data_IF_850112562643
#
_entry.id   IF_850112562643
#
_cell.length_a   1.000
_cell.length_b   1.000
_cell.length_c   1.000
_cell.angle_alpha   90.00
_cell.angle_beta   90.00
_cell.angle_gamma   90.00
#
_symmetry.space_group_name_H-M   'P 1'
#
loop_
_entity.id
_entity.type
_entity.pdbx_description
1 polymer ?
#
# COMPACT_ATOMS: atom_id res chain seq x y z
N UNK A 1 -2.74 -13.22 -5.27
CA UNK A 1 -3.40 -11.21 -5.14
C UNK A 1 -2.22 -11.07 -5.59
N UNK A 2 -1.94 -10.22 -7.05
CA UNK A 2 -0.95 -9.10 -7.23
C UNK A 2 -0.69 -7.99 -5.89
N UNK A 3 0.40 -7.53 -5.71
CA UNK A 3 0.90 -6.66 -5.20
C UNK A 3 1.05 -4.92 -5.91
N UNK A 4 0.68 -4.06 -5.06
CA UNK A 4 0.99 -3.23 -6.11
C UNK A 4 1.56 -1.46 -5.27
N UNK A 5 1.79 -0.53 -5.60
CA UNK A 5 2.21 0.49 -5.22
C UNK A 5 2.03 1.64 -5.53
N UNK A 6 1.06 2.83 -6.12
CA UNK A 6 1.53 4.20 -7.05
C UNK A 6 2.69 4.56 -6.96
N UNK A 7 3.26 5.08 -8.05
CA UNK A 7 4.67 6.05 -7.93
C UNK A 7 4.35 7.55 -7.14
N UNK A 8 3.18 7.73 -6.98
CA UNK A 8 2.68 8.72 -5.98
C UNK A 8 3.69 8.89 -4.66
N UNK A 9 3.46 7.37 -4.30
CA UNK A 9 3.45 7.19 -3.10
C UNK A 9 4.98 7.46 -2.48
N UNK A 10 5.83 7.13 -3.08
CA UNK A 10 7.34 7.20 -2.92
C UNK A 10 8.13 8.20 -3.57
N UNK A 11 9.30 9.07 -2.74
CA UNK A 11 10.80 9.69 -3.52
C UNK A 11 11.37 9.25 -4.30
N UNK A 12 12.03 9.93 -5.21
CA UNK A 12 12.81 9.75 -6.19
C UNK A 12 12.45 10.47 -7.75
N UNK A 13 13.45 9.71 -8.87
CA UNK A 13 12.83 9.97 -10.39
C UNK A 13 12.24 8.55 -10.29
N UNK A 14 11.23 8.63 -11.17
CA UNK A 14 10.77 7.14 -11.77
C UNK A 14 11.90 6.33 -11.66
N UNK A 15 12.96 6.03 -12.08
CA UNK A 15 14.15 5.18 -12.19
C UNK A 15 14.21 4.76 -10.77
N UNK A 16 14.50 5.37 -10.17
CA UNK A 16 14.82 5.08 -8.50
C UNK A 16 13.63 4.54 -7.85
N UNK A 17 12.48 4.82 -8.16
CA UNK A 17 11.19 4.54 -7.69
C UNK A 17 10.93 3.05 -8.24
N UNK A 18 10.87 2.71 -9.57
CA UNK A 18 10.90 1.18 -10.37
C UNK A 18 12.09 0.16 -9.23
N UNK A 19 13.04 0.94 -9.22
CA UNK A 19 14.47 0.28 -9.02
C UNK A 19 13.87 -0.09 -7.29
N UNK A 20 13.27 0.71 -6.23
CA UNK A 20 12.74 0.88 -4.90
C UNK A 20 11.63 -0.55 -5.06
N UNK A 21 10.64 0.06 -6.03
CA UNK A 21 9.52 -0.94 -5.50
C UNK A 21 9.81 -2.10 -6.07
N UNK A 22 10.27 -2.67 -7.00
CA UNK A 22 10.89 -3.80 -7.79
C UNK A 22 12.00 -4.62 -6.32
N UNK A 23 12.59 -3.93 -5.78
CA UNK A 23 13.22 -4.26 -4.32
C UNK A 23 12.35 -5.18 -3.01
N UNK A 24 11.64 -3.92 -3.42
CA UNK A 24 10.67 -4.47 -2.08
C UNK A 24 10.04 -5.55 -2.39
N UNK A 25 9.93 -6.02 -3.59
CA UNK A 25 9.09 -7.61 -3.95
C UNK A 25 7.54 -7.55 -4.40
N UNK A 26 6.81 -6.11 -4.55
CA UNK A 26 6.02 -5.42 -5.60
C UNK A 26 5.94 -6.55 -6.64
N UNK A 27 4.43 -6.56 -6.99
CA UNK A 27 4.13 -7.51 -8.34
C UNK A 27 4.25 -6.13 -9.79
N UNK A 28 3.85 -5.64 -9.57
CA UNK A 28 3.38 -4.17 -10.12
C UNK A 28 3.43 -2.72 -9.60
N UNK A 29 3.34 -1.63 -10.10
CA UNK A 29 3.18 -0.43 -10.39
C UNK A 29 1.62 0.55 -10.73
N UNK A 30 1.30 1.40 -9.79
CA UNK A 30 0.70 2.62 -10.28
C UNK A 30 1.40 3.39 -11.07
N UNK A 31 1.60 3.72 -12.26
CA UNK A 31 1.75 5.11 -13.34
C UNK A 31 0.98 6.49 -12.36
N UNK A 32 1.72 6.79 -11.73
CA UNK A 32 1.02 8.26 -11.64
C UNK A 32 1.73 9.25 -13.01
N UNK A 33 0.44 9.67 -13.79
CA UNK A 33 1.03 10.66 -14.95
C UNK A 33 1.66 11.81 -14.50
N UNK A 34 1.77 12.06 -13.18
CA UNK A 34 2.95 13.50 -13.04
C UNK A 34 4.64 13.02 -12.83
N UNK A 35 4.46 12.10 -12.59
CA UNK A 35 5.53 11.05 -12.59
C UNK A 35 5.93 10.69 -13.95
N UNK A 36 5.05 10.41 -14.99
CA UNK A 36 5.51 10.13 -16.18
C UNK A 36 6.45 11.34 -17.16
N UNK A 37 4.92 12.20 -16.83
CA UNK A 37 5.27 13.68 -17.29
C UNK A 37 6.66 14.16 -17.04
N UNK A 38 7.37 13.70 -15.85
CA UNK A 38 8.39 14.31 -15.44
C UNK A 38 9.69 13.84 -15.75
N UNK A 39 9.75 12.63 -16.04
CA UNK A 39 10.74 11.46 -16.96
C UNK A 39 10.45 12.00 -18.51
N UNK A 40 11.84 12.00 -18.62
CA UNK A 40 12.22 12.48 -19.79
C UNK A 40 12.80 11.25 -20.71
N UNK A 41 11.53 10.61 -21.37
CA UNK A 41 11.91 9.60 -22.51
C UNK A 41 10.07 9.56 -22.70
N UNK A 42 9.96 8.86 -23.87
CA UNK A 42 8.75 8.26 -24.57
C UNK A 42 7.70 7.55 -23.65
N UNK A 43 6.56 7.20 -24.00
CA UNK A 43 5.67 6.41 -23.14
C UNK A 43 6.41 5.01 -23.24
N UNK A 44 6.43 4.33 -24.21
CA UNK A 44 7.37 2.83 -25.13
C UNK A 44 8.46 2.87 -24.35
N UNK A 45 9.09 3.52 -24.23
CA UNK A 45 10.29 3.59 -22.93
C UNK A 45 10.32 3.35 -21.72
N UNK A 46 9.30 4.45 -21.27
CA UNK A 46 8.75 4.11 -19.59
C UNK A 46 8.21 2.72 -19.73
N UNK A 47 7.03 2.50 -20.95
CA UNK A 47 6.51 0.82 -20.08
C UNK A 47 7.77 -0.39 -20.43
N UNK A 48 8.83 -0.23 -20.95
CA UNK A 48 10.12 -1.22 -21.25
C UNK A 48 10.56 -1.05 -20.04
N UNK A 49 11.39 -0.01 -19.40
CA UNK A 49 11.51 0.27 -18.22
C UNK A 49 10.55 -0.25 -16.77
N UNK A 50 9.65 -0.29 -17.10
CA UNK A 50 9.34 -1.16 -16.20
C UNK A 50 9.36 -2.91 -15.92
N UNK A 51 8.79 -3.43 -17.38
CA UNK A 51 8.98 -4.66 -17.94
C UNK A 51 10.65 -4.86 -17.47
N UNK A 52 11.27 -4.17 -17.22
CA UNK A 52 12.76 -4.38 -17.16
C UNK A 52 12.92 -4.81 -15.54
N UNK A 53 12.58 -3.98 -14.80
CA UNK A 53 12.19 -3.73 -13.70
C UNK A 53 11.37 -5.47 -12.92
N UNK A 54 10.84 -5.99 -14.04
CA UNK A 54 9.95 -7.30 -13.25
C UNK A 54 8.83 -6.74 -13.36
N UNK A 55 7.89 -5.65 -13.07
CA UNK A 55 6.89 -5.07 -13.01
C UNK A 55 6.00 -5.05 -14.19
N UNK A 56 4.73 -5.13 -13.18
CA UNK A 56 3.72 -4.87 -13.95
C UNK A 56 2.99 -3.48 -14.20
N UNK A 57 2.97 -2.75 -15.12
CA UNK A 57 2.16 -1.62 -15.00
C UNK A 57 0.38 -2.05 -14.60
N UNK A 58 0.04 -1.83 -13.41
CA UNK A 58 -1.45 -2.39 -12.74
C UNK A 58 -2.31 -1.40 -13.18
N UNK A 59 -1.78 -0.29 -13.46
CA UNK A 59 -3.16 1.01 -13.60
C UNK A 59 -2.35 2.19 -13.51
N UNK A 60 -2.48 2.84 -14.72
CA UNK A 60 -2.37 4.53 -14.70
C UNK A 60 -3.54 5.48 -14.80
N UNK A 61 -3.38 5.89 -13.84
CA UNK A 61 -3.87 7.33 -12.82
C UNK A 61 -3.58 8.87 -13.09
N UNK A 62 -4.02 9.73 -12.74
CA UNK A 62 -5.42 9.89 -13.09
C UNK A 62 -6.14 10.04 -14.10
N UNK A 63 -7.63 9.88 -14.56
CA UNK A 63 -7.95 10.70 -15.47
C UNK A 63 -9.09 11.64 -14.94
N UNK A 64 -9.53 12.83 -14.69
CA UNK A 64 -10.19 13.42 -13.97
C UNK A 64 -11.20 13.97 -14.96
N UNK A 65 -12.06 14.78 -14.24
CA UNK A 65 -13.22 15.48 -14.72
C UNK A 65 -13.67 14.94 -16.19
N UNK A 66 -14.47 13.80 -16.22
CA UNK A 66 -14.71 13.15 -17.62
C UNK A 66 -15.98 13.21 -17.50
N UNK A 67 -17.11 12.53 -16.77
CA UNK A 67 -18.35 12.18 -16.70
C UNK A 67 -19.30 13.47 -16.28
N UNK A 68 -20.02 13.83 -17.35
CA UNK A 68 -21.72 14.77 -17.14
C UNK A 68 -21.40 16.15 -17.11
N UNK A 69 -20.42 16.46 -17.91
CA UNK A 69 -19.88 17.07 -18.52
C UNK A 69 -20.88 18.08 -19.93
N UNK A 70 -21.28 19.34 -19.82
CA UNK A 70 -22.48 19.79 -21.13
C UNK A 70 -21.50 19.74 -22.49
N UNK A 71 -22.20 19.51 -23.30
CA UNK A 71 -21.34 19.98 -24.40
C UNK A 71 -20.89 21.64 -24.68
N UNK A 72 -19.75 21.99 -25.24
CA UNK A 72 -18.86 21.38 -26.17
C UNK A 72 -17.87 20.23 -25.23
N UNK A 73 -17.86 20.22 -23.85
CA UNK A 73 -16.45 20.35 -22.66
C UNK A 73 -16.78 18.38 -22.78
N UNK A 74 -18.21 18.05 -22.88
CA UNK A 74 -18.51 16.50 -23.17
C UNK A 74 -17.51 15.65 -24.21
N UNK A 75 -17.53 16.18 -25.24
CA UNK A 75 -16.59 15.85 -26.09
C UNK A 75 -15.48 16.04 -26.08
N UNK A 76 -14.78 17.22 -25.74
CA UNK A 76 -13.02 17.49 -25.23
C UNK A 76 -12.89 16.44 -24.66
N UNK A 77 -13.80 16.03 -23.32
CA UNK A 77 -13.70 15.15 -22.07
C UNK A 77 -13.16 13.42 -23.09
N UNK A 78 -14.03 13.35 -24.10
CA UNK A 78 -13.97 12.00 -24.66
C UNK A 78 -12.25 12.15 -26.04
N UNK A 79 -12.40 13.49 -26.75
CA UNK A 79 -10.83 13.55 -27.39
C UNK A 79 -9.42 13.05 -26.12
N UNK A 80 -10.02 13.76 -25.07
CA UNK A 80 -8.91 13.62 -23.91
C UNK A 80 -8.67 12.35 -23.39
N UNK A 81 -9.54 11.18 -23.38
CA UNK A 81 -9.66 9.77 -23.29
C UNK A 81 -9.03 9.05 -24.48
N UNK A 82 -9.60 9.61 -25.60
CA UNK A 82 -8.73 9.02 -26.77
C UNK A 82 -7.45 9.06 -27.47
N UNK A 83 -6.69 10.28 -26.58
CA UNK A 83 -5.08 10.77 -25.98
C UNK A 83 -4.85 9.52 -25.18
N UNK A 84 -5.58 9.77 -24.13
CA UNK A 84 -5.02 9.01 -22.55
C UNK A 84 -5.03 7.17 -23.37
N UNK A 85 -5.79 7.02 -24.28
CA UNK A 85 -5.82 5.36 -24.58
C UNK A 85 -4.86 5.32 -25.55
N UNK A 86 -4.12 5.97 -26.61
CA UNK A 86 -3.41 6.08 -27.02
C UNK A 86 -1.94 5.86 -26.22
N UNK A 87 -1.87 6.75 -25.07
CA UNK A 87 -0.61 6.62 -24.30
C UNK A 87 -0.50 5.43 -23.90
N UNK A 88 -1.52 4.82 -23.36
CA UNK A 88 -2.11 3.61 -22.52
C UNK A 88 -1.19 2.43 -23.46
N UNK A 89 -1.50 1.88 -24.82
CA UNK A 89 -1.00 0.88 -25.30
C UNK A 89 0.08 1.26 -25.65
N UNK A 90 0.96 2.80 -25.44
CA UNK A 90 2.48 2.96 -25.80
C UNK A 90 3.25 2.34 -24.37
N UNK A 91 2.54 2.35 -23.01
CA UNK A 91 2.95 2.33 -21.61
C UNK A 91 2.89 0.78 -21.98
N UNK A 92 1.91 0.05 -22.53
CA UNK A 92 1.57 -1.39 -22.18
C UNK A 92 0.75 -1.69 -21.51
N UNK A 93 -0.29 -0.78 -20.80
CA UNK A 93 -1.13 -0.58 -19.28
C UNK A 93 -2.68 -0.83 -20.17
N UNK A 94 -3.47 -1.83 -19.65
CA UNK A 94 -4.85 -1.88 -20.07
C UNK A 94 -5.77 -0.89 -18.98
N UNK A 95 -5.51 -0.65 -18.03
CA UNK A 95 -6.43 -0.38 -17.08
C UNK A 95 -6.27 1.15 -16.85
N UNK A 96 -7.37 2.32 -16.95
CA UNK A 96 -6.89 3.55 -16.41
C UNK A 96 -8.39 3.68 -15.28
N UNK A 97 -8.15 4.68 -14.29
CA UNK A 97 -8.17 5.59 -13.15
C UNK A 97 -9.37 6.46 -14.15
N UNK A 98 -10.51 6.23 -13.86
CA UNK A 98 -11.53 7.68 -13.80
C UNK A 98 -11.90 8.25 -12.41
N UNK A 99 -10.88 9.16 -11.96
CA UNK A 99 -12.18 9.65 -10.88
C UNK A 99 -12.76 10.41 -11.05
N UNK A 100 -14.23 10.37 -9.83
CA UNK A 100 -15.53 11.18 -9.98
C UNK A 100 -15.39 12.32 -10.78
N UNK A 101 -16.06 12.78 -11.35
CA UNK A 101 -15.76 14.70 -11.80
C UNK A 101 -16.00 15.33 -10.47
N UNK A 102 -15.11 16.66 -10.43
CA UNK A 102 -15.18 17.99 -9.31
C UNK A 102 -15.29 19.07 -9.91
N UNK A 103 -15.72 18.96 -11.67
CA UNK A 103 -15.50 20.40 -12.62
C UNK A 103 -16.54 20.39 -12.29
N UNK A 104 -17.18 22.13 -11.76
CA UNK A 104 -18.13 22.85 -11.60
C UNK A 104 -19.13 23.32 -12.54
N UNK A 105 -19.02 22.46 -13.96
CA UNK A 105 -20.25 22.42 -15.13
C UNK A 105 -20.29 20.90 -15.05
N UNK A 106 -19.90 19.96 -14.37
CA UNK A 106 -20.54 18.82 -13.78
C UNK A 106 -22.07 18.86 -13.70
N UNK A 107 -23.33 18.58 -14.51
CA UNK A 107 -24.54 18.26 -14.20
C UNK A 107 -25.04 17.37 -13.49
N UNK A 108 -24.25 16.25 -13.28
CA UNK A 108 -24.02 15.29 -12.34
C UNK A 108 -25.68 13.60 -13.02
N UNK A 109 -25.91 13.25 -11.82
CA UNK A 109 -27.20 12.07 -12.01
C UNK A 109 -26.45 11.03 -12.18
N UNK A 110 -26.73 9.62 -11.95
CA UNK A 110 -26.26 8.92 -12.05
C UNK A 110 -26.66 7.97 -13.66
N UNK A 111 -27.63 8.11 -14.20
CA UNK A 111 -28.12 7.87 -15.71
C UNK A 111 -27.08 8.62 -16.72
N UNK A 112 -26.72 9.55 -16.41
CA UNK A 112 -25.77 10.62 -17.37
C UNK A 112 -24.16 9.99 -16.96
N UNK A 113 -24.31 10.01 -15.82
CA UNK A 113 -23.15 9.10 -15.57
C UNK A 113 -22.38 8.23 -16.44
N UNK A 114 -23.59 6.89 -16.10
CA UNK A 114 -23.20 5.55 -16.69
C UNK A 114 -23.70 5.57 -18.14
N UNK A 115 -23.82 6.56 -18.96
CA UNK A 115 -24.16 6.57 -20.02
C UNK A 115 -23.08 7.03 -20.74
N UNK A 116 -22.34 7.84 -20.05
CA UNK A 116 -21.03 8.59 -20.34
C UNK A 116 -20.01 7.31 -20.33
N UNK A 117 -19.84 6.83 -19.35
CA UNK A 117 -18.78 5.81 -18.73
C UNK A 117 -19.34 4.89 -19.91
N UNK A 118 -20.62 4.04 -19.98
CA UNK A 118 -20.69 3.10 -21.28
C UNK A 118 -20.13 3.31 -22.44
N UNK A 119 -20.10 4.65 -23.02
CA UNK A 119 -19.49 5.20 -24.17
C UNK A 119 -18.16 5.27 -24.20
N UNK A 120 -17.49 5.14 -22.90
CA UNK A 120 -16.20 5.42 -22.73
C UNK A 120 -15.45 4.08 -22.84
N UNK A 121 -16.33 2.71 -21.88
CA UNK A 121 -15.88 1.73 -22.29
C UNK A 121 -15.86 1.05 -23.61
N UNK A 122 -16.98 1.67 -24.80
CA UNK A 122 -17.41 0.93 -26.37
C UNK A 122 -15.70 1.25 -26.65
N UNK A 123 -15.29 2.39 -26.33
CA UNK A 123 -14.37 2.99 -26.87
C UNK A 123 -12.98 2.06 -26.36
N UNK A 124 -12.68 2.36 -25.11
CA UNK A 124 -12.14 1.08 -24.57
C UNK A 124 -11.44 -0.03 -24.92
N UNK A 125 -12.83 -0.94 -25.07
CA UNK A 125 -12.88 -2.50 -25.68
C UNK A 125 -12.70 -2.45 -26.96
N UNK A 126 -12.64 -1.50 -27.98
CA UNK A 126 -12.29 -1.43 -29.38
C UNK A 126 -10.94 -1.68 -29.14
N UNK A 127 -10.02 -1.15 -28.18
CA UNK A 127 -8.87 -0.75 -28.36
C UNK A 127 -8.02 -1.90 -27.16
N UNK A 128 -8.62 -2.39 -26.80
CA UNK A 128 -8.72 -3.66 -25.73
C UNK A 128 -8.32 -3.82 -24.17
N UNK A 129 -8.53 -2.60 -24.38
CA UNK A 129 -8.63 -1.49 -22.56
C UNK A 129 -9.94 -1.34 -22.00
N UNK A 130 -9.68 -1.58 -20.48
CA UNK A 130 -10.37 -0.84 -19.87
C UNK A 130 -10.41 0.08 -18.78
N UNK A 131 -11.86 0.75 -18.33
CA UNK A 131 -12.43 1.68 -17.64
C UNK A 131 -12.71 1.59 -16.11
N UNK A 132 -11.53 2.00 -14.97
CA UNK A 132 -11.82 1.68 -13.30
C UNK A 132 -12.74 3.52 -13.23
N UNK A 133 -13.92 3.04 -12.43
CA UNK A 133 -14.59 4.49 -11.80
C UNK A 133 -14.04 4.40 -10.39
N UNK A 134 -13.98 5.26 -9.84
CA UNK A 134 -13.84 5.80 -8.78
C UNK A 134 -14.88 6.58 -8.34
N UNK A 135 -15.32 6.92 -6.77
CA UNK A 135 -15.85 7.79 -6.26
C UNK A 135 -14.58 8.87 -5.39
N UNK A 136 -14.19 9.95 -5.55
CA UNK A 136 -13.29 10.57 -4.90
C UNK A 136 -14.18 11.11 -3.84
N UNK A 137 -13.67 11.16 -2.53
CA UNK A 137 -14.30 11.70 -1.26
C UNK A 137 -15.03 13.10 -1.49
N UNK A 138 -14.23 13.95 -2.47
CA UNK A 138 -14.83 15.19 -2.48
C UNK A 138 -15.23 15.64 -3.59
N UNK A 139 -15.40 14.55 -4.33
CA UNK A 139 -16.33 14.33 -5.67
C UNK A 139 -17.90 15.23 -5.87
N UNK A 140 -18.06 15.88 -7.06
CA UNK A 140 -19.36 17.27 -6.70
C UNK A 140 -20.43 16.24 -6.87
N UNK A 141 -20.80 15.23 -7.32
CA UNK A 141 -21.88 14.41 -7.33
C UNK A 141 -21.84 13.63 -7.06
N UNK A 142 -20.69 12.84 -7.29
CA UNK A 142 -20.46 11.60 -6.85
C UNK A 142 -19.24 11.32 -5.83
N UNK A 143 -19.65 10.76 -5.05
CA UNK A 143 -18.88 10.81 -3.54
C UNK A 143 -18.61 9.57 -2.48
N UNK A 144 -19.71 8.80 -3.00
CA UNK A 144 -19.89 7.42 -2.52
C UNK A 144 -19.62 6.30 -3.05
N UNK A 145 -19.23 4.99 -2.73
CA UNK A 145 -18.73 4.17 -3.75
C UNK A 145 -19.57 3.57 -4.01
N UNK A 146 -21.23 3.07 -3.00
CA UNK A 146 -22.46 3.05 -3.71
C UNK A 146 -23.06 3.52 -4.71
N UNK A 147 -22.97 4.74 -4.86
CA UNK A 147 -22.99 5.57 -6.28
C UNK A 147 -22.00 5.60 -7.58
N UNK A 148 -21.08 5.03 -7.27
CA UNK A 148 -20.58 4.47 -8.35
C UNK A 148 -20.42 3.53 -9.11
N UNK A 149 -20.72 2.20 -7.98
CA UNK A 149 -21.09 1.07 -8.22
C UNK A 149 -22.38 0.87 -8.96
N UNK A 150 -23.63 2.07 -8.56
CA UNK A 150 -24.52 1.69 -9.34
C UNK A 150 -24.47 2.42 -10.70
N UNK A 151 -23.50 3.41 -10.90
CA UNK A 151 -23.59 3.61 -11.98
C UNK A 151 -22.48 2.96 -12.90
N UNK A 152 -21.54 2.29 -12.36
CA UNK A 152 -20.95 1.02 -13.01
C UNK A 152 -21.88 -0.25 -13.55
N UNK A 153 -22.96 -0.59 -12.96
CA UNK A 153 -24.02 -1.32 -12.77
C UNK A 153 -24.88 -1.01 -13.79
N UNK A 154 -25.53 0.31 -13.93
CA UNK A 154 -26.35 0.63 -15.03
C UNK A 154 -25.00 1.04 -16.54
N UNK A 155 -24.32 1.19 -16.46
CA UNK A 155 -23.24 1.11 -17.65
C UNK A 155 -23.25 0.11 -18.26
N UNK A 156 -23.30 -1.26 -17.79
CA UNK A 156 -23.29 -2.04 -17.73
C UNK A 156 -22.54 -2.69 -19.71
N UNK A 157 -21.38 -2.41 -18.79
CA UNK A 157 -20.27 -3.03 -20.25
C UNK A 157 -19.21 -3.51 -19.17
N UNK A 158 -18.78 -4.55 -20.22
CA UNK A 158 -17.67 -5.72 -19.33
C UNK A 158 -15.96 -4.57 -18.99
N UNK A 159 -15.84 -3.66 -20.06
CA UNK A 159 -14.74 -2.96 -19.87
C UNK A 159 -14.80 -1.79 -19.16
N UNK A 160 -16.27 -1.76 -18.33
CA UNK A 160 -16.12 -0.50 -17.32
C UNK A 160 -16.41 -1.58 -15.92
N UNK A 161 -15.35 -1.05 -14.90
CA UNK A 161 -15.99 -1.63 -13.69
C UNK A 161 -15.49 -0.50 -12.10
N UNK A 162 -15.71 -1.24 -11.27
CA UNK A 162 -14.87 0.10 -9.96
C UNK A 162 -13.81 -0.01 -9.31
N UNK A 163 -12.91 1.36 -9.06
CA UNK A 163 -11.75 0.93 -8.62
C UNK A 163 -12.44 1.66 -6.99
N UNK A 164 -12.14 0.98 -6.10
CA UNK A 164 -12.50 0.99 -4.61
C UNK A 164 -11.20 1.91 -3.93
N UNK A 165 -11.10 2.82 -3.24
CA UNK A 165 -10.16 3.30 -3.05
C UNK A 165 -10.55 3.30 -1.05
N UNK A 166 -9.43 2.87 -0.05
CA UNK A 166 -10.23 2.65 1.41
C UNK A 166 -10.62 3.94 1.88
N UNK A 167 -9.60 5.21 1.92
CA UNK A 167 -9.54 6.60 1.91
C UNK A 167 -10.89 7.19 1.52
N UNK A 168 -11.13 7.00 0.33
CA UNK A 168 -12.20 7.72 0.21
C UNK A 168 -13.59 7.09 0.75
N UNK A 169 -13.55 6.25 1.24
CA UNK A 169 -14.92 5.20 1.67
C UNK A 169 -14.75 5.74 3.13
N UNK A 170 -13.71 5.27 3.96
CA UNK A 170 -13.61 5.37 5.26
C UNK A 170 -13.25 7.16 5.77
N UNK A 171 -12.72 7.59 4.94
CA UNK A 171 -12.53 9.19 5.47
C UNK A 171 -13.93 9.82 5.26
N UNK A 172 -15.01 9.37 4.63
CA UNK A 172 -16.20 9.60 4.74
C UNK A 172 -17.02 9.08 5.65
N UNK A 173 -16.72 8.36 6.38
CA UNK A 173 -17.65 7.50 7.52
C UNK A 173 -18.61 6.74 6.90
N UNK A 174 -18.01 6.12 5.50
CA UNK A 174 -18.57 5.02 4.89
C UNK A 174 -18.34 3.72 5.36
N UNK A 175 -19.51 3.25 5.51
CA UNK A 175 -19.41 1.42 6.34
C UNK A 175 -19.09 1.17 4.81
N UNK A 176 -18.13 -0.26 4.92
CA UNK A 176 -17.60 -0.88 3.60
C UNK A 176 -18.65 -2.10 3.81
N UNK A 177 -19.19 -2.35 4.39
CA UNK A 177 -20.10 -3.52 4.57
C UNK A 177 -21.33 -4.17 2.91
N UNK A 178 -21.09 -2.57 2.22
CA UNK A 178 -22.44 -2.74 0.95
C UNK A 178 -21.14 -3.44 -0.23
N UNK A 179 -19.87 -3.21 -0.06
CA UNK A 179 -19.49 -3.97 -0.72
C UNK A 179 -19.17 -5.54 -0.65
N UNK A 180 -19.68 -6.07 0.28
CA UNK A 180 -20.03 -7.72 0.58
C UNK A 180 -21.03 -8.20 -1.00
N UNK A 181 -21.71 -6.74 -1.56
CA UNK A 181 -22.64 -7.40 -2.31
C UNK A 181 -21.95 -7.12 -3.74
N UNK A 182 -21.25 -6.74 -4.00
CA UNK A 182 -20.72 -5.79 -5.13
C UNK A 182 -19.53 -7.41 -5.47
N UNK A 183 -19.98 -7.97 -6.73
CA UNK A 183 -19.53 -8.88 -7.53
C UNK A 183 -18.08 -8.41 -8.07
N UNK A 184 -16.92 -9.41 -7.57
CA UNK A 184 -15.93 -9.33 -7.28
C UNK A 184 -14.99 -9.33 -8.74
N UNK A 185 -15.55 -9.42 -9.72
CA UNK A 185 -15.46 -9.17 -11.12
C UNK A 185 -15.60 -8.12 -12.18
N UNK A 186 -16.23 -7.47 -11.08
CA UNK A 186 -16.47 -5.89 -11.22
C UNK A 186 -15.98 -5.22 -10.65
N UNK A 187 -15.35 -5.23 -9.79
CA UNK A 187 -14.08 -4.40 -9.26
C UNK A 187 -12.76 -4.57 -10.16
N UNK A 188 -12.46 -3.64 -10.00
CA UNK A 188 -10.87 -3.96 -11.36
C UNK A 188 -10.09 -3.57 -10.36
N UNK A 189 -10.13 -2.63 -9.06
CA UNK A 189 -8.85 -2.36 -8.37
C UNK A 189 -9.34 -2.07 -7.05
N UNK A 190 -7.99 -2.04 -6.54
CA UNK A 190 -8.30 -1.73 -5.19
C UNK A 190 -7.08 -1.35 -4.49
N UNK A 191 -7.43 0.31 -4.11
CA UNK A 191 -6.58 1.15 -3.27
C UNK A 191 -6.16 1.62 -2.38
N UNK A 192 -5.34 1.46 -1.19
CA UNK A 192 -4.84 1.26 0.09
C UNK A 192 -4.28 2.50 0.93
N UNK A 193 -5.13 3.00 1.79
CA UNK A 193 -4.15 4.08 2.31
C UNK A 193 -5.51 3.91 4.12
N UNK A 194 -4.43 4.39 4.97
CA UNK A 194 -4.62 4.24 5.88
C UNK A 194 -4.76 5.85 6.43
N UNK A 195 -4.91 6.82 7.35
CA UNK A 195 -5.02 7.96 8.15
C UNK A 195 -5.25 8.20 9.21
N UNK A 196 -4.59 9.21 10.36
CA UNK A 196 -4.56 9.49 11.32
C UNK A 196 -6.43 10.08 11.03
N UNK A 197 -6.95 9.93 12.31
CA UNK A 197 -8.36 10.53 12.93
C UNK A 197 -8.42 11.84 13.09
N UNK A 198 -7.83 12.79 12.57
CA UNK A 198 -8.12 13.96 12.29
C UNK A 198 -9.70 15.20 11.25
N UNK A 199 -10.02 16.20 11.82
CA UNK A 199 -10.67 16.87 11.51
C UNK A 199 -10.00 17.98 10.82
N UNK A 200 -10.46 17.45 9.32
CA UNK A 200 -10.08 18.93 8.13
C UNK A 200 -10.87 18.13 6.77
N UNK A 201 -10.35 19.65 6.21
CA UNK A 201 -11.12 18.99 4.64
C UNK A 201 -10.31 17.75 3.99
N UNK A 202 -11.41 17.19 3.15
CA UNK A 202 -11.47 16.02 2.66
C UNK A 202 -10.07 15.85 1.96
N UNK A 203 -10.24 16.67 0.91
CA UNK A 203 -8.86 16.90 0.10
C UNK A 203 -7.61 16.99 0.97
N UNK A 204 -7.19 18.06 1.21
CA UNK A 204 -6.27 18.33 2.11
C UNK A 204 -5.79 17.18 2.80
N UNK A 205 -6.98 16.57 3.46
CA UNK A 205 -6.34 15.53 4.58
C UNK A 205 -5.91 14.33 3.13
N UNK A 206 -6.39 13.92 2.56
CA UNK A 206 -6.34 13.03 1.35
C UNK A 206 -4.76 13.50 1.02
N UNK A 207 -4.28 14.73 0.79
CA UNK A 207 -3.32 14.37 -0.14
C UNK A 207 -1.88 14.89 0.96
N UNK A 208 -2.09 14.81 2.28
CA UNK A 208 -0.87 15.00 2.97
C UNK A 208 -0.58 14.26 4.21
N UNK A 209 -1.55 13.28 4.44
CA UNK A 209 -1.80 12.71 5.72
C UNK A 209 -2.32 11.25 5.91
N UNK A 210 -2.66 10.88 4.14
CA UNK A 210 -2.48 9.40 4.20
C UNK A 210 -1.44 8.31 4.51
N UNK A 211 -1.53 7.03 5.17
CA UNK A 211 -0.26 6.47 5.95
C UNK A 211 -0.79 4.92 5.60
N UNK A 212 0.38 4.08 5.47
CA UNK A 212 0.77 2.56 5.43
C UNK A 212 -0.73 2.09 6.15
N UNK A 213 -1.26 0.92 5.37
CA UNK A 213 -2.22 0.55 6.38
C UNK A 213 -1.79 -0.08 7.46
N UNK A 214 -2.86 0.30 8.95
CA UNK A 214 -2.05 -0.29 10.24
C UNK A 214 -1.35 0.73 10.86
N UNK A 215 -0.73 1.85 10.11
CA UNK A 215 -0.18 3.21 10.55
C UNK A 215 -1.11 4.41 10.83
N UNK A 216 -2.51 4.23 10.90
CA UNK A 216 -3.61 5.17 11.12
C UNK A 216 -4.47 4.75 12.13
N UNK A 217 -5.81 5.46 11.81
CA UNK A 217 -6.69 5.53 13.08
C UNK A 217 -7.73 4.55 12.31
N UNK A 218 -7.53 4.48 10.46
CA UNK A 218 -8.92 4.16 9.64
C UNK A 218 -9.38 2.73 9.86
N UNK A 219 -10.55 2.11 9.56
CA UNK A 219 -10.72 0.63 9.29
C UNK A 219 -10.80 0.16 7.96
N UNK A 220 -8.96 0.22 7.94
CA UNK A 220 -9.12 -0.35 6.52
C UNK A 220 -8.80 -2.08 6.55
N UNK A 221 -9.02 -2.25 7.58
CA UNK A 221 -9.01 -3.95 7.81
C UNK A 221 -10.43 -4.33 7.73
N UNK A 222 -11.46 -3.93 8.07
CA UNK A 222 -12.95 -4.23 7.88
C UNK A 222 -13.23 -3.99 6.58
N UNK A 223 -12.50 -2.69 5.48
CA UNK A 223 -12.70 -2.37 4.25
C UNK A 223 -12.57 -3.42 3.33
N UNK A 224 -10.60 -4.09 3.82
CA UNK A 224 -10.10 -5.11 3.04
C UNK A 224 -11.21 -6.81 3.31
N UNK A 225 -11.95 -7.22 4.59
CA UNK A 225 -12.73 -7.71 4.76
C UNK A 225 -13.61 -7.86 4.18
N UNK A 226 -14.39 -6.93 3.66
CA UNK A 226 -15.58 -6.61 2.92
C UNK A 226 -15.52 -6.96 1.24
N UNK A 227 -14.47 -6.52 0.98
CA UNK A 227 -13.70 -6.61 -0.70
C UNK A 227 -13.55 -8.38 -0.57
N UNK A 228 -12.83 -9.17 0.09
CA UNK A 228 -12.23 -10.15 -0.29
C UNK A 228 -13.22 -10.38 0.06
N UNK A 229 -14.90 -10.56 0.81
CA UNK A 229 -15.47 -11.35 1.34
C UNK A 229 -16.75 -11.38 -0.58
N UNK A 230 -16.17 -10.02 -1.24
CA UNK A 230 -17.13 -9.79 -2.17
C UNK A 230 -16.70 -11.05 -4.18
N UNK A 231 -15.36 -11.51 -3.21
CA UNK A 231 -14.75 -12.78 -4.13
C UNK A 231 -13.52 -12.17 -5.07
N UNK A 232 -12.86 -11.15 -4.74
CA UNK A 232 -12.26 -9.78 -5.12
C UNK A 232 -11.11 -10.64 -5.68
N UNK A 233 -10.19 -10.86 -7.04
CA UNK A 233 -8.96 -11.56 -7.06
C UNK A 233 -8.46 -10.42 -7.58
N UNK A 234 -8.44 -9.51 -8.50
CA UNK A 234 -7.63 -8.36 -8.77
C UNK A 234 -6.49 -8.01 -7.31
N UNK A 235 -5.61 -6.88 -8.27
CA UNK A 235 -4.37 -6.68 -7.28
C UNK A 235 -4.62 -5.65 -6.85
N UNK A 236 -4.17 -5.11 -5.59
CA UNK A 236 -4.11 -4.25 -4.28
C UNK A 236 -3.01 -3.58 -4.50
N UNK A 237 -3.49 -2.48 -4.02
CA UNK A 237 -2.08 -1.25 -3.88
C UNK A 237 -2.05 -0.39 -2.95
N UNK A 238 -1.14 0.27 -2.96
CA UNK A 238 -0.87 0.92 -2.11
C UNK A 238 -1.16 2.79 -2.84
N UNK A 239 -1.64 4.00 -2.25
CA UNK A 239 -1.74 5.11 -2.52
C UNK A 239 -1.88 5.89 -1.36
N UNK A 240 -0.39 6.23 -1.27
CA UNK A 240 0.07 7.02 0.34
C UNK A 240 0.35 8.72 -0.35
N UNK A 241 -0.24 9.74 -0.44
CA UNK A 241 -0.17 11.04 -0.23
C UNK A 241 0.44 11.42 1.08
N UNK A 242 1.19 11.53 0.95
CA UNK A 242 1.83 11.59 2.39
C UNK A 242 3.29 12.21 1.69
N UNK A 243 3.76 14.03 2.64
CA UNK A 243 4.65 14.77 2.37
C UNK A 243 6.03 14.20 3.32
N UNK A 244 5.82 13.33 4.15
CA UNK A 244 6.93 12.66 4.51
C UNK A 244 7.44 11.96 3.87
N UNK A 245 6.46 10.61 3.77
CA UNK A 245 6.88 9.78 2.75
C UNK A 245 7.67 9.94 1.25
N UNK A 246 7.54 11.02 0.99
CA UNK A 246 7.58 11.48 -0.25
C UNK A 246 8.79 12.45 -0.07
N UNK A 247 9.06 12.75 0.93
CA UNK A 247 10.87 13.15 1.29
C UNK A 247 11.58 12.15 1.68
N UNK A 248 11.37 11.02 2.40
CA UNK A 248 11.70 9.37 2.89
C UNK A 248 12.51 8.62 1.87
N UNK A 249 13.55 7.95 1.75
CA UNK A 249 14.33 6.79 1.42
C UNK A 249 13.54 6.29 0.16
N UNK A 250 13.38 6.33 -1.04
CA UNK A 250 12.30 5.19 -1.78
C UNK A 250 11.87 4.05 -1.00
N UNK A 251 13.46 3.43 -0.91
CA UNK A 251 13.37 1.92 -0.29
C UNK A 251 13.32 1.65 0.82
N UNK A 252 12.96 2.48 1.23
CA UNK A 252 12.57 2.49 3.23
C UNK A 252 10.88 1.99 3.10
N UNK A 253 10.55 3.37 2.29
CA UNK A 253 9.12 3.34 2.19
C UNK A 253 8.65 2.37 1.44
N UNK A 254 9.21 1.93 0.71
CA UNK A 254 8.61 0.88 -0.58
C UNK A 254 8.24 -0.72 0.16
N UNK A 255 9.60 -0.71 1.16
CA UNK A 255 9.99 -1.78 1.94
C UNK A 255 8.57 -1.76 3.08
N UNK A 256 8.62 -0.92 3.90
CA UNK A 256 7.56 -0.57 5.37
C UNK A 256 5.79 -0.74 4.30
N UNK A 257 6.29 -0.22 2.76
CA UNK A 257 4.30 -0.31 2.38
C UNK A 257 4.31 -2.13 2.12
N UNK A 258 5.54 -2.42 1.38
CA UNK A 258 5.20 -3.95 1.15
C UNK A 258 4.71 -4.81 2.48
N UNK A 259 5.48 -4.68 4.03
CA UNK A 259 5.51 -5.08 5.04
C UNK A 259 3.98 -4.86 5.24
N UNK A 260 3.22 -3.74 5.24
CA UNK A 260 1.80 -3.00 5.97
C UNK A 260 0.53 -3.98 5.16
N UNK A 261 1.26 -3.94 3.65
CA UNK A 261 0.15 -5.04 2.46
C UNK A 261 -0.05 -6.59 3.23
N UNK A 262 1.07 -6.89 3.46
CA UNK A 262 1.04 -8.54 4.01
C UNK A 262 0.42 -8.62 5.32
N UNK A 263 0.78 -7.59 6.49
CA UNK A 263 0.32 -7.29 7.95
C UNK A 263 -1.23 -7.53 7.48
N UNK A 264 -1.49 -6.37 6.63
CA UNK A 264 -3.20 -6.14 6.59
C UNK A 264 -3.76 -7.68 6.14
N UNK A 265 -3.23 -8.30 5.03
CA UNK A 265 -3.61 -9.02 4.80
C UNK A 265 -3.59 -10.63 5.64
N UNK A 266 -2.59 -10.81 6.47
CA UNK A 266 -2.60 -11.18 7.35
C UNK A 266 -3.65 -11.17 8.70
N UNK A 267 -4.37 -10.16 8.80
CA UNK A 267 -5.03 -9.93 9.60
C UNK A 267 -6.66 -10.12 9.14
N UNK A 268 -6.57 -10.02 8.04
CA UNK A 268 -8.18 -9.91 6.84
C UNK A 268 -7.93 -11.30 7.09
N UNK A 269 -6.96 -12.29 6.73
CA UNK A 269 -7.28 -13.65 6.81
C UNK A 269 -7.59 -14.54 8.16
N UNK A 270 -7.17 -13.62 9.09
CA UNK A 270 -7.14 -14.54 10.82
C UNK A 270 -8.60 -14.23 11.18
N UNK A 271 -9.03 -13.29 10.64
CA UNK A 271 -10.66 -12.53 11.12
C UNK A 271 -11.78 -13.37 10.23
N UNK A 272 -11.49 -13.65 8.96
CA UNK A 272 -12.71 -14.49 8.55
C UNK A 272 -11.65 -15.16 7.33
N UNK A 273 -11.42 -16.67 8.36
CA UNK A 273 -10.47 -17.79 7.70
C UNK A 273 -11.25 -18.30 6.55
N UNK A 274 -12.46 -18.27 6.32
CA UNK A 274 -12.84 -19.06 5.29
C UNK A 274 -12.86 -18.46 3.67
N UNK A 275 -12.55 -17.04 4.49
CA UNK A 275 -12.71 -16.38 3.06
C UNK A 275 -11.00 -16.03 2.04
N UNK A 276 -10.79 -16.60 1.42
CA UNK A 276 -9.43 -16.61 0.68
C UNK A 276 -9.19 -15.48 0.48
N UNK A 277 -7.81 -15.22 0.90
CA UNK A 277 -7.06 -13.63 0.98
C UNK A 277 -5.87 -13.72 0.04
N UNK A 278 -5.48 -15.05 -1.01
CA UNK A 278 -4.16 -15.02 -2.12
C UNK A 278 -3.05 -14.77 -1.99
N UNK A 279 -2.52 -14.43 0.10
CA UNK A 279 -1.05 -14.31 -0.13
C UNK A 279 -0.90 -15.38 0.93
N UNK A 280 0.23 -15.77 0.75
CA UNK A 280 0.98 -16.58 1.61
C UNK A 280 1.14 -16.37 3.28
N UNK A 281 0.43 -17.95 3.75
CA UNK A 281 -0.34 -17.59 5.35
C UNK A 281 1.43 -16.95 6.01
N UNK A 282 1.13 -15.99 6.76
CA UNK A 282 1.92 -15.85 7.98
C UNK A 282 2.31 -16.80 9.22
N UNK A 283 3.59 -17.00 9.44
CA UNK A 283 3.63 -17.96 10.92
C UNK A 283 2.82 -17.72 11.97
N UNK A 284 2.41 -18.29 12.36
CA UNK A 284 1.63 -18.13 14.06
C UNK A 284 2.19 -16.89 14.72
N UNK A 285 1.10 -16.18 15.31
CA UNK A 285 1.44 -14.92 15.69
C UNK A 285 2.62 -15.85 17.25
N UNK A 286 3.24 -15.42 17.88
CA UNK A 286 4.37 -15.31 19.44
C UNK A 286 3.96 -15.30 20.13
N UNK A 287 3.17 -15.52 21.20
CA UNK A 287 2.95 -14.93 22.59
C UNK A 287 4.63 -14.76 23.31
N UNK A 288 5.19 -13.95 23.67
CA UNK A 288 6.20 -13.97 24.51
C UNK A 288 5.79 -13.27 25.97
N UNK A 289 5.81 -14.46 27.03
CA UNK A 289 5.98 -14.44 28.12
C UNK A 289 6.87 -13.71 29.11
N UNK A 290 7.75 -13.32 28.53
CA UNK A 290 8.59 -11.90 28.67
C UNK A 290 9.76 -11.44 28.54
N UNK A 291 11.08 -11.37 29.35
CA UNK A 291 12.10 -11.79 29.21
C UNK A 291 12.95 -12.49 29.89
N UNK A 292 13.85 -13.44 28.78
CA UNK A 292 14.03 -14.74 29.67
C UNK A 292 15.58 -14.60 30.03
N UNK A 293 16.77 -13.32 29.53
CA UNK A 293 17.43 -13.29 30.04
C UNK A 293 17.99 -11.81 29.00
N UNK A 294 18.92 -11.20 29.36
CA UNK A 294 19.59 -10.32 28.69
C UNK A 294 21.18 -10.76 28.42
N UNK A 295 21.50 -10.66 27.54
CA UNK A 295 23.08 -10.67 26.82
C UNK A 295 23.83 -9.69 26.82
N UNK A 296 24.79 -9.61 27.39
CA UNK A 296 26.06 -8.24 27.42
C UNK A 296 27.10 -9.62 26.57
N UNK A 297 27.83 -8.63 25.31
CA UNK A 297 29.06 -8.79 24.82
C UNK A 297 29.78 -7.87 25.41
N UNK A 298 30.56 -8.40 26.27
CA UNK A 298 31.76 -8.08 27.05
C UNK A 298 33.51 -8.62 27.33
N UNK A 299 34.47 -8.24 26.81
CA UNK A 299 35.93 -9.42 27.07
C UNK A 299 36.83 -8.35 27.86
N UNK A 300 37.99 -9.12 28.46
CA UNK A 300 38.47 -8.60 29.05
C UNK A 300 37.96 -7.49 30.61
N UNK A 301 39.13 -5.88 30.46
CA UNK A 301 38.63 -5.30 31.49
C UNK A 301 36.97 -5.27 31.59
N UNK A 302 36.27 -4.74 30.57
CA UNK A 302 35.08 -4.50 30.59
C UNK A 302 34.10 -5.82 30.92
N UNK A 303 34.79 -6.77 30.72
CA UNK A 303 33.90 -8.37 31.56
C UNK A 303 33.96 -7.80 32.98
N UNK A 304 35.30 -7.68 33.24
CA UNK A 304 35.36 -7.47 34.96
C UNK A 304 35.06 -6.67 35.32
N UNK A 305 34.70 -5.45 34.49
CA UNK A 305 34.38 -4.22 35.39
C UNK A 305 32.37 -4.57 35.87
N UNK A 306 31.88 -5.09 34.42
CA UNK A 306 30.75 -5.42 34.30
C UNK A 306 30.15 -6.63 35.27
N UNK A 307 31.02 -7.45 35.28
CA UNK A 307 30.69 -8.72 36.73
C UNK A 307 31.21 -7.87 37.73
N UNK A 308 31.50 -7.14 38.23
CA UNK A 308 31.77 -6.58 39.65
C UNK A 308 30.89 -5.71 40.17
N UNK A 309 30.21 -4.94 39.05
CA UNK A 309 28.92 -4.50 38.68
C UNK A 309 27.52 -5.51 39.13
N UNK A 310 27.88 -6.42 38.78
CA UNK A 310 26.35 -7.08 39.32
C UNK A 310 26.66 -7.90 40.50
N UNK A 311 28.17 -8.30 41.00
CA UNK A 311 28.07 -8.83 42.50
C UNK A 311 27.83 -7.32 43.01
N UNK A 312 28.21 -6.50 42.62
CA UNK A 312 27.60 -5.18 43.85
C UNK A 312 26.48 -5.23 44.01
N UNK A 313 25.53 -5.52 43.08
CA UNK A 313 24.09 -5.48 42.13
C UNK A 313 23.36 -6.36 43.59
N UNK A 314 23.99 -7.58 43.46
CA UNK A 314 23.60 -9.11 44.59
C UNK A 314 23.21 -10.02 43.40
N UNK A 315 23.75 -10.11 42.20
CA UNK A 315 24.09 -10.93 41.13
C UNK A 315 25.03 -12.14 41.50
N UNK A 316 24.85 -13.17 41.68
CA UNK A 316 25.43 -14.50 41.59
C UNK A 316 25.99 -14.85 40.67
N UNK A 317 27.05 -15.46 39.97
CA UNK A 317 27.40 -16.18 39.09
C UNK A 317 27.01 -17.71 39.32
N UNK A 318 25.79 -18.02 38.76
CA UNK A 318 25.10 -19.46 38.81
C UNK A 318 25.51 -20.50 37.68
N UNK A 319 26.06 -19.90 36.58
CA UNK A 319 26.62 -20.65 35.45
C UNK A 319 27.55 -20.34 34.93
N UNK A 320 27.99 -21.70 33.72
CA UNK A 320 29.24 -21.02 33.13
C UNK A 320 28.97 -21.70 31.96
N UNK A 321 28.71 -21.96 30.32
CA UNK A 321 28.27 -22.90 29.45
C UNK A 321 29.86 -23.68 29.43
N UNK A 322 29.51 -24.75 28.73
CA UNK A 322 30.41 -25.92 29.01
C UNK A 322 31.42 -25.66 27.95
N UNK A 323 31.26 -25.26 26.94
CA UNK A 323 32.21 -24.98 25.76
C UNK A 323 32.62 -23.55 25.11
N UNK A 324 31.69 -22.65 25.63
CA UNK A 324 32.02 -21.18 25.52
C UNK A 324 32.22 -20.27 26.46
N UNK A 325 32.69 -19.17 26.62
CA UNK A 325 33.09 -18.32 27.03
C UNK A 325 31.84 -17.24 27.69
N UNK A 326 30.57 -17.81 28.11
CA UNK A 326 30.07 -17.56 28.48
C UNK A 326 29.68 -17.84 29.89
N UNK A 327 29.02 -16.88 30.69
CA UNK A 327 28.53 -17.40 32.47
C UNK A 327 27.45 -16.27 32.37
N UNK A 328 26.38 -16.96 32.75
CA UNK A 328 25.19 -16.33 34.04
C UNK A 328 25.25 -16.41 34.65
N UNK A 329 24.40 -15.03 35.31
CA UNK A 329 24.28 -14.59 36.76
C UNK A 329 22.93 -14.14 36.94
N UNK A 330 22.36 -14.12 37.53
CA UNK A 330 21.32 -14.41 38.26
C UNK A 330 20.80 -13.79 39.86
N UNK A 331 19.67 -12.77 39.96
CA UNK A 331 19.41 -12.74 40.95
C UNK A 331 17.82 -13.18 40.87
N UNK A 332 17.03 -13.40 41.82
CA UNK A 332 15.65 -13.66 41.55
C UNK A 332 15.20 -14.54 40.28
N UNK A 333 14.62 -13.65 39.85
CA UNK A 333 13.94 -14.29 38.16
C UNK A 333 15.13 -13.23 37.11
N UNK A 334 15.18 -12.21 37.39
CA UNK A 334 16.60 -11.72 36.86
C UNK A 334 18.01 -12.76 36.32
N UNK A 335 17.95 -12.99 34.58
CA UNK A 335 18.85 -13.50 34.24
C UNK A 335 19.81 -12.37 33.07
N UNK A 336 21.25 -12.52 33.71
CA UNK A 336 22.01 -11.59 32.54
C UNK A 336 22.83 -12.69 32.31
N UNK A 337 22.98 -12.51 31.01
CA UNK A 337 24.09 -13.44 29.85
C UNK A 337 25.52 -12.62 29.63
N UNK A 338 26.82 -12.85 30.36
CA UNK A 338 28.24 -12.40 30.13
C UNK A 338 28.93 -12.98 29.00
N UNK A 339 28.72 -12.45 27.55
CA UNK A 339 29.30 -12.96 26.56
C UNK A 339 30.95 -12.91 26.14
N UNK A 340 31.60 -13.54 26.24
CA UNK A 340 32.96 -12.91 26.07
C UNK A 340 33.71 -13.79 24.58
N UNK A 341 32.84 -14.26 24.29
CA UNK A 341 33.54 -15.02 22.84
C UNK A 341 34.26 -14.52 21.99
N UNK A 342 35.41 -15.28 21.61
CA UNK A 342 36.28 -14.28 19.99
C UNK A 342 35.53 -14.24 19.05
N UNK A 343 34.78 -15.17 18.64
CA UNK A 343 33.97 -15.35 17.53
C UNK A 343 32.12 -14.94 17.20
N UNK A 344 31.73 -14.92 15.93
CA UNK A 344 30.20 -14.85 16.27
C UNK A 344 29.80 -13.74 16.52
N UNK A 345 28.74 -13.52 16.84
CA UNK A 345 27.63 -12.38 17.12
C UNK A 345 28.41 -11.45 18.00
N UNK A 346 28.46 -12.09 19.08
CA UNK A 346 28.88 -11.17 20.53
C UNK A 346 30.02 -10.43 20.01
N UNK A 347 30.62 -11.10 19.40
CA UNK A 347 32.40 -10.71 19.48
C UNK A 347 32.15 -9.66 18.18
N UNK A 348 31.32 -9.74 17.19
CA UNK A 348 30.77 -8.67 15.96
C UNK A 348 30.19 -7.30 16.67
N UNK A 349 29.22 -7.28 17.80
CA UNK A 349 29.07 -5.96 18.61
C UNK A 349 30.08 -5.70 19.51
N UNK A 350 30.80 -6.49 19.91
CA UNK A 350 31.60 -5.82 20.77
C UNK A 350 33.24 -5.16 20.26
N UNK A 351 33.49 -5.97 19.00
CA UNK A 351 34.54 -5.38 18.47
C UNK A 351 33.83 -3.96 17.54
N UNK A 352 32.70 -3.86 16.97
CA UNK A 352 32.12 -2.26 16.61
C UNK A 352 31.87 -1.58 17.61
N UNK A 353 31.16 -1.81 19.04
CA UNK A 353 30.75 -0.73 20.25
C UNK A 353 31.13 -0.98 21.63
N UNK A 354 32.01 -1.56 21.58
CA UNK A 354 32.60 -2.28 23.13
C UNK A 354 31.71 -2.65 23.94
N UNK A 355 31.65 -2.79 24.96
CA UNK A 355 30.52 -3.18 25.90
C UNK A 355 29.00 -2.64 25.69
N UNK A 356 28.48 -4.09 25.49
CA UNK A 356 26.47 -3.58 24.70
C UNK A 356 25.69 -4.75 25.19
#
# INVERSE_FOLDING_TARGET
MKTSIATVSISGTLTEKLTAIADAGFDGVEIFEQDFIAHDGSAAEVGRMVRDHGLEITLFQPFRDFECLPEPMRSKAFDRAERKFDLMQELGTDLVLICSSVHPSSLGGIDRAANDLRALGERAAARGLRVGYEALAWGRHISDHRDAWEIVRRADHPNVGLILDSFHTLGRKISPESIRSIPGDRIFFVQLADAPLIEMDLLYWSRHFRNMPGEGDLDVQGFMQAVMASGYQGPISLEIFNDQFRGGNPRTVAGDGYRSLVALMDDVQRAEPEVPCGLSPMPPRIACSGVAFVEFAARGADADRLTTLFRSMGFARVGRHRNKAIDLWQQGDIRFVVNSEDTGHAAHVWNARGLS
#
